data_IF_170020243188
#
_entry.id   IF_170020243188
#
_cell.length_a   1.000
_cell.length_b   1.000
_cell.length_c   1.000
_cell.angle_alpha   90.00
_cell.angle_beta   90.00
_cell.angle_gamma   90.00
#
_symmetry.space_group_name_H-M   'P 1'
#
loop_
_entity.id
_entity.type
_entity.pdbx_description
1 polymer ?
#
# COMPACT_ATOMS: atom_id res chain seq x y z
N UNK A 1 -0.65 -17.26 -13.93
CA UNK A 1 -1.10 -16.22 -12.80
C UNK A 1 -2.65 -16.12 -12.96
N UNK A 2 -3.04 -15.94 -14.62
CA UNK A 2 -4.46 -15.68 -14.66
C UNK A 2 -5.44 -17.17 -13.78
N UNK A 3 -5.29 -18.62 -14.12
CA UNK A 3 -5.62 -19.37 -14.13
C UNK A 3 -5.29 -19.70 -12.05
N UNK A 4 -4.47 -19.56 -11.69
CA UNK A 4 -3.91 -19.28 -10.25
C UNK A 4 -4.90 -18.78 -9.03
N UNK A 5 -5.27 -17.24 -9.74
CA UNK A 5 -5.88 -16.22 -9.20
C UNK A 5 -7.41 -16.56 -8.87
N UNK A 6 -7.67 -16.80 -10.36
CA UNK A 6 -9.11 -17.37 -10.91
C UNK A 6 -9.39 -18.42 -9.31
N UNK A 7 -9.01 -19.35 -9.58
CA UNK A 7 -9.03 -20.44 -8.73
C UNK A 7 -8.99 -19.95 -7.17
N UNK A 8 -8.53 -19.12 -6.78
CA UNK A 8 -7.94 -18.43 -5.44
C UNK A 8 -8.92 -17.66 -5.19
N UNK A 9 -9.77 -16.43 -5.71
CA UNK A 9 -10.72 -15.75 -5.23
C UNK A 9 -12.15 -15.90 -5.73
N UNK A 10 -12.08 -16.79 -6.75
CA UNK A 10 -13.56 -16.84 -7.32
C UNK A 10 -14.28 -15.91 -7.98
N UNK A 11 -15.06 -15.29 -7.94
CA UNK A 11 -15.79 -14.56 -8.80
C UNK A 11 -16.04 -12.75 -7.61
N UNK A 12 -15.19 -12.99 -6.56
CA UNK A 12 -15.07 -11.51 -6.26
C UNK A 12 -14.52 -10.29 -7.30
N UNK A 13 -13.85 -10.60 -7.55
CA UNK A 13 -13.99 -9.46 -8.66
C UNK A 13 -14.22 -10.26 -10.34
N UNK A 14 -13.99 -9.33 -11.35
CA UNK A 14 -14.60 -9.32 -12.56
C UNK A 14 -13.61 -9.83 -13.23
N UNK A 15 -13.73 -11.08 -14.07
CA UNK A 15 -12.68 -12.01 -15.09
C UNK A 15 -12.41 -10.86 -15.63
N UNK A 16 -12.60 -9.76 -16.49
CA UNK A 16 -12.18 -8.65 -17.16
C UNK A 16 -10.95 -8.36 -15.94
N UNK A 17 -11.40 -7.78 -14.83
CA UNK A 17 -10.17 -7.24 -13.95
C UNK A 17 -9.40 -8.21 -13.69
N UNK A 18 -9.36 -9.01 -13.86
CA UNK A 18 -8.46 -10.29 -13.07
C UNK A 18 -7.21 -10.12 -13.93
N UNK A 19 -8.09 -10.27 -15.54
CA UNK A 19 -7.51 -10.45 -16.20
C UNK A 19 -6.49 -9.33 -16.65
N UNK A 20 -6.61 -8.07 -17.10
CA UNK A 20 -5.97 -7.06 -17.06
C UNK A 20 -4.92 -7.46 -15.80
N UNK A 21 -5.24 -7.07 -14.28
CA UNK A 21 -4.06 -7.28 -13.51
C UNK A 21 -3.06 -8.16 -13.72
N UNK A 22 -3.53 -9.08 -14.13
CA UNK A 22 -2.50 -10.31 -14.28
C UNK A 22 -1.44 -9.81 -15.66
N UNK A 23 -2.03 -9.09 -16.75
CA UNK A 23 -1.41 -9.30 -18.20
C UNK A 23 -0.36 -7.54 -17.89
N UNK A 24 -0.89 -6.96 -16.50
CA UNK A 24 -0.07 -5.69 -16.52
C UNK A 24 0.60 -6.11 -15.27
N UNK A 25 0.80 -7.00 -14.17
CA UNK A 25 1.62 -7.11 -13.05
C UNK A 25 3.23 -7.16 -13.41
N UNK A 26 3.68 -8.06 -14.30
CA UNK A 26 4.96 -7.75 -14.60
C UNK A 26 6.05 -6.15 -14.90
N UNK A 27 4.93 -5.25 -15.41
CA UNK A 27 5.09 -4.19 -16.15
C UNK A 27 5.23 -3.46 -14.67
N UNK A 28 4.29 -3.48 -13.56
CA UNK A 28 4.46 -3.05 -11.86
C UNK A 28 5.85 -2.66 -11.20
N UNK A 29 6.41 -3.64 -11.45
CA UNK A 29 7.69 -3.80 -10.38
C UNK A 29 8.52 -2.70 -11.46
N UNK A 30 8.79 -2.37 -12.70
CA UNK A 30 9.63 -1.83 -13.75
C UNK A 30 9.21 0.03 -13.04
N UNK A 31 7.81 -0.35 -13.37
CA UNK A 31 7.00 1.40 -12.79
C UNK A 31 7.62 1.91 -11.83
N UNK A 32 7.54 0.53 -10.87
CA UNK A 32 7.65 1.04 -9.34
C UNK A 32 9.28 1.49 -9.32
N UNK A 33 10.44 0.77 -10.18
CA UNK A 33 11.69 1.45 -9.89
C UNK A 33 12.02 3.08 -10.81
N UNK A 34 11.06 2.87 -11.72
CA UNK A 34 11.42 4.30 -12.21
C UNK A 34 10.74 5.80 -10.88
N UNK A 35 9.89 5.08 -10.05
CA UNK A 35 9.97 6.46 -8.71
C UNK A 35 11.04 5.97 -7.45
N UNK A 36 11.81 5.31 -8.14
CA UNK A 36 12.56 4.79 -6.82
C UNK A 36 13.15 3.75 -6.21
N UNK A 37 12.02 2.92 -6.43
CA UNK A 37 11.30 1.45 -5.45
C UNK A 37 12.85 0.65 -6.18
N UNK A 38 13.22 0.00 -5.08
CA UNK A 38 14.41 -1.15 -5.55
C UNK A 38 13.94 -2.51 -5.19
N UNK A 39 13.70 -3.19 -6.15
CA UNK A 39 13.32 -5.05 -6.13
C UNK A 39 14.59 -5.86 -6.01
N UNK A 40 14.72 -7.32 -5.35
CA UNK A 40 15.93 -8.28 -6.05
C UNK A 40 14.65 -9.10 -6.01
N UNK A 41 15.49 -9.77 -6.80
CA UNK A 41 15.28 -11.86 -6.95
C UNK A 41 15.06 -12.44 -6.25
N UNK A 42 16.23 -12.00 -5.19
CA UNK A 42 16.34 -13.28 -4.10
C UNK A 42 15.31 -14.35 -3.49
N UNK A 43 15.50 -15.23 -4.02
CA UNK A 43 13.90 -16.87 -3.41
C UNK A 43 14.58 -16.81 -1.76
N UNK A 44 13.58 -17.20 -1.28
CA UNK A 44 13.51 -17.63 -0.16
C UNK A 44 13.27 -19.22 -0.29
N UNK A 45 14.47 -19.62 -0.06
CA UNK A 45 14.90 -21.62 0.26
C UNK A 45 13.64 -22.09 0.89
N UNK A 46 12.39 -21.72 2.20
CA UNK A 46 11.62 -22.58 2.37
C UNK A 46 10.38 -21.58 2.38
N UNK A 47 9.08 -22.10 2.67
CA UNK A 47 7.68 -21.86 2.98
C UNK A 47 7.73 -20.85 4.03
N UNK A 48 7.72 -19.41 4.03
CA UNK A 48 7.47 -18.55 5.30
C UNK A 48 6.53 -17.68 4.88
N UNK A 49 5.49 -17.00 5.56
CA UNK A 49 4.43 -15.64 5.84
C UNK A 49 5.54 -14.73 5.47
N UNK A 50 6.40 -14.15 6.12
CA UNK A 50 7.77 -13.29 5.70
C UNK A 50 8.93 -13.74 5.23
N UNK A 51 9.60 -13.42 4.77
CA UNK A 51 11.24 -14.09 4.77
C UNK A 51 12.37 -13.07 5.58
N UNK A 52 13.16 -12.93 5.87
CA UNK A 52 13.86 -12.00 6.50
C UNK A 52 14.52 -11.30 5.10
N UNK A 53 15.79 -10.51 5.50
CA UNK A 53 16.32 -9.51 5.04
C UNK A 53 17.15 -10.48 3.62
N UNK A 54 17.46 -11.47 3.31
CA UNK A 54 18.41 -11.81 2.57
C UNK A 54 17.80 -12.33 1.58
N UNK A 55 16.25 -12.70 1.55
CA UNK A 55 15.66 -12.97 0.48
C UNK A 55 14.86 -12.15 0.43
N UNK A 56 13.97 -11.48 -1.01
CA UNK A 56 13.11 -10.86 -1.63
C UNK A 56 12.12 -11.38 -2.75
N UNK A 57 11.90 -12.49 -2.82
CA UNK A 57 10.75 -13.18 -3.64
C UNK A 57 10.69 -14.25 -2.80
N UNK A 58 9.06 -15.13 -2.81
CA UNK A 58 8.64 -15.66 -1.80
C UNK A 58 7.22 -16.53 -2.97
N UNK A 59 7.26 -17.25 -1.79
CA UNK A 59 5.52 -17.74 -2.05
C UNK A 59 5.07 -17.54 -1.45
N UNK A 60 4.04 -16.33 -1.25
CA UNK A 60 3.32 -15.85 0.04
C UNK A 60 1.99 -15.98 -0.43
N UNK A 61 1.33 -17.22 -1.11
CA UNK A 61 0.25 -17.32 -1.01
C UNK A 61 0.03 -19.07 -1.14
N UNK A 62 -0.77 -19.74 -1.37
CA UNK A 62 -0.89 -21.26 -1.84
C UNK A 62 -0.95 -21.87 -3.37
N UNK A 63 0.42 -21.34 -3.84
CA UNK A 63 0.77 -21.59 -5.33
C UNK A 63 1.17 -22.68 -5.26
N UNK A 64 2.00 -23.49 -4.50
CA UNK A 64 2.26 -25.01 -4.47
C UNK A 64 1.12 -25.52 -3.92
N UNK A 65 -0.03 -25.17 -3.18
CA UNK A 65 -0.75 -26.43 -2.32
C UNK A 65 -1.96 -26.82 -3.35
N UNK A 66 -2.81 -27.66 -3.06
CA UNK A 66 -3.54 -28.58 -3.79
C UNK A 66 -4.88 -27.48 -3.37
N UNK A 67 -5.61 -26.78 -4.16
CA UNK A 67 -5.49 -27.37 -5.48
C UNK A 67 -5.00 -26.33 -6.74
N UNK A 68 -4.53 -25.96 -5.95
CA UNK A 68 -3.97 -24.26 -7.06
C UNK A 68 -3.20 -25.18 -7.88
N UNK A 69 -1.75 -25.93 -7.31
CA UNK A 69 -0.87 -26.39 -8.24
C UNK A 69 -1.36 -27.20 -8.87
N UNK A 70 -2.21 -28.04 -9.15
CA UNK A 70 -3.31 -28.43 -10.51
C UNK A 70 -3.92 -27.51 -11.76
N UNK A 71 -4.00 -26.58 -11.04
CA UNK A 71 -4.59 -26.05 -12.42
C UNK A 71 -3.50 -24.57 -12.74
N UNK A 72 -2.66 -25.07 -12.32
CA UNK A 72 -1.33 -23.45 -12.54
C UNK A 72 -0.14 -24.01 -12.18
N UNK A 73 0.75 -24.07 -12.77
CA UNK A 73 2.34 -23.91 -12.41
C UNK A 73 2.52 -23.16 -11.39
N UNK A 74 3.07 -23.70 -10.18
CA UNK A 74 3.28 -23.12 -9.03
C UNK A 74 4.67 -21.87 -9.51
N UNK A 75 4.46 -20.75 -9.23
CA UNK A 75 5.46 -19.80 -8.98
C UNK A 75 5.46 -18.45 -8.06
N UNK A 76 6.69 -18.62 -7.52
CA UNK A 76 6.44 -17.20 -6.56
C UNK A 76 6.08 -15.60 -6.65
N UNK A 77 5.27 -15.28 -6.02
CA UNK A 77 4.36 -13.82 -6.39
C UNK A 77 4.60 -12.93 -5.40
N UNK A 78 5.37 -13.38 -3.96
CA UNK A 78 5.43 -12.54 -3.18
C UNK A 78 6.93 -11.40 -3.20
N UNK A 79 6.90 -10.31 -3.96
CA UNK A 79 7.77 -9.56 -3.90
C UNK A 79 8.21 -8.45 -3.14
N UNK A 80 9.17 -8.22 -2.18
CA UNK A 80 9.56 -7.26 -1.32
C UNK A 80 10.50 -5.98 -1.82
N UNK A 81 10.38 -5.39 -1.36
CA UNK A 81 11.12 -3.92 -1.64
C UNK A 81 11.98 -4.21 -1.07
N UNK A 82 13.57 -4.05 -1.40
CA UNK A 82 14.54 -3.62 -0.58
C UNK A 82 14.49 -2.18 0.11
N UNK A 83 14.06 -2.35 1.47
CA UNK A 83 13.93 -1.28 2.13
C UNK A 83 14.53 -1.59 3.47
N UNK A 84 15.12 -0.88 4.66
CA UNK A 84 15.13 -0.62 6.14
C UNK A 84 14.40 -0.28 6.63
N UNK A 85 13.53 -0.94 7.03
CA UNK A 85 11.96 -1.13 7.84
C UNK A 85 11.53 -1.66 7.32
N UNK A 86 9.67 -1.63 7.03
CA UNK A 86 8.45 -2.17 6.51
C UNK A 86 8.52 -1.96 5.01
N UNK A 87 8.92 -2.67 4.04
CA UNK A 87 8.92 -2.70 2.66
C UNK A 87 7.58 -1.34 2.25
N UNK A 88 6.02 -1.51 2.37
CA UNK A 88 5.41 -0.98 2.56
C UNK A 88 5.38 0.78 2.29
N UNK A 89 6.60 1.13 3.95
CA UNK A 89 6.83 2.81 3.97
C UNK A 89 8.35 3.04 2.86
N UNK A 90 9.03 2.07 2.39
CA UNK A 90 9.43 2.78 1.28
C UNK A 90 9.18 2.38 -0.03
N UNK A 91 7.83 1.62 -0.19
CA UNK A 91 7.46 1.85 -1.47
C UNK A 91 6.75 3.34 -1.16
N UNK A 92 5.75 3.24 -0.36
CA UNK A 92 5.14 4.75 -0.31
C UNK A 92 6.10 5.60 -0.44
N UNK A 93 6.94 6.26 0.29
CA UNK A 93 8.19 6.80 0.16
C UNK A 93 8.62 6.98 -1.28
N UNK A 94 8.83 6.17 -1.97
CA UNK A 94 9.42 6.33 -3.56
C UNK A 94 8.03 6.75 -4.13
N UNK A 95 6.68 6.68 -4.31
CA UNK A 95 5.78 6.73 -4.75
C UNK A 95 5.53 8.56 -4.33
N UNK A 96 5.42 8.71 -3.40
CA UNK A 96 5.16 10.30 -2.75
C UNK A 96 6.29 11.11 -3.52
N UNK A 97 7.71 10.31 -3.14
CA UNK A 97 8.70 11.61 -3.83
C UNK A 97 8.95 11.42 -5.25
N UNK A 98 7.82 10.57 -6.31
CA UNK A 98 7.63 10.44 -7.55
C UNK A 98 6.95 11.41 -7.71
N UNK A 99 5.26 11.54 -7.21
CA UNK A 99 4.28 12.67 -7.32
C UNK A 99 4.51 13.93 -7.17
N UNK A 100 6.11 13.99 -5.80
CA UNK A 100 5.98 15.18 -5.64
C UNK A 100 7.16 15.98 -7.16
N UNK A 101 8.45 15.26 -7.43
CA UNK A 101 8.90 15.25 -8.73
C UNK A 101 8.15 15.76 -10.04
N UNK A 102 7.08 15.06 -9.89
CA UNK A 102 5.98 15.20 -10.98
C UNK A 102 4.94 16.52 -10.94
N UNK A 103 5.66 17.09 -10.04
CA UNK A 103 4.50 18.46 -9.58
C UNK A 103 3.40 18.32 -8.37
N UNK A 104 2.86 17.09 -8.27
CA UNK A 104 1.55 16.95 -7.68
C UNK A 104 1.65 17.28 -6.25
N UNK A 105 0.49 18.32 -5.92
CA UNK A 105 0.36 18.50 -4.66
C UNK A 105 -0.28 18.40 -3.56
N UNK A 106 0.88 17.56 -2.91
CA UNK A 106 0.10 17.00 -1.55
C UNK A 106 0.32 17.33 -0.31
N UNK A 107 -1.38 17.44 0.44
CA UNK A 107 -1.84 18.20 1.22
C UNK A 107 -2.20 17.69 2.44
N UNK A 108 -1.53 16.94 3.35
CA UNK A 108 -1.59 16.38 4.52
C UNK A 108 -1.29 17.24 5.46
N UNK A 109 -2.28 16.83 6.76
CA UNK A 109 -3.34 15.71 6.72
C UNK A 109 -4.86 16.68 6.28
N UNK A 110 -5.25 15.95 5.38
CA UNK A 110 -6.60 16.55 5.17
C UNK A 110 -7.69 15.11 4.89
N UNK A 111 -8.52 15.39 5.18
CA UNK A 111 -10.06 14.63 5.62
C UNK A 111 -11.09 14.86 4.77
N UNK A 112 -11.47 13.90 3.53
CA UNK A 112 -12.78 14.15 2.89
C UNK A 112 -13.96 14.20 3.68
N UNK A 113 -14.50 15.24 3.74
CA UNK A 113 -15.64 15.23 3.77
C UNK A 113 -17.11 15.01 3.21
N UNK A 114 -17.34 15.34 2.60
CA UNK A 114 -18.18 15.51 0.83
C UNK A 114 -17.88 15.26 -0.07
N UNK A 115 -18.60 14.32 -1.12
CA UNK A 115 -17.97 14.61 -2.89
C UNK A 115 -19.62 15.38 -3.09
N UNK A 116 -19.15 16.31 -4.15
CA UNK A 116 -19.88 17.24 -4.78
C UNK A 116 -20.28 16.63 -6.16
N UNK A 117 -21.44 16.39 -6.17
CA UNK A 117 -22.13 15.82 -7.43
C UNK A 117 -22.43 17.13 -8.01
N UNK A 118 -23.14 16.90 -9.46
CA UNK A 118 -23.72 17.93 -10.53
C UNK A 118 -25.05 17.19 -10.68
N UNK A 119 -25.71 18.09 -11.34
CA UNK A 119 -27.17 17.75 -11.34
C UNK A 119 -27.54 16.00 -12.39
N UNK A 120 -26.39 16.06 -13.03
CA UNK A 120 -26.29 14.67 -13.51
C UNK A 120 -25.95 13.16 -13.26
N UNK A 121 -25.52 14.08 -12.05
CA UNK A 121 -24.84 12.75 -10.48
C UNK A 121 -23.50 12.48 -10.92
N UNK A 122 -22.79 13.32 -11.91
CA UNK A 122 -21.17 13.32 -12.35
C UNK A 122 -20.46 14.02 -10.88
N UNK A 123 -19.68 13.13 -10.80
CA UNK A 123 -18.82 13.91 -10.06
C UNK A 123 -17.79 15.32 -9.88
N UNK A 124 -17.85 16.47 -9.25
CA UNK A 124 -17.47 17.62 -9.80
C UNK A 124 -15.97 17.68 -8.96
N UNK A 125 -16.15 17.21 -7.37
CA UNK A 125 -15.08 17.28 -6.41
C UNK A 125 -15.03 16.76 -5.40
N UNK A 126 -14.36 17.23 -4.61
CA UNK A 126 -14.75 17.27 -2.66
C UNK A 126 -14.65 18.35 -1.82
N UNK A 127 -15.21 18.44 -0.65
CA UNK A 127 -15.23 19.16 -0.02
C UNK A 127 -14.18 18.46 1.22
N UNK A 128 -13.38 19.06 1.89
CA UNK A 128 -12.43 18.26 2.88
C UNK A 128 -11.77 19.46 3.85
N UNK A 129 -12.02 18.76 4.78
CA UNK A 129 -10.60 19.42 6.00
C UNK A 129 -9.66 19.26 5.88
N UNK A 130 -8.81 20.17 6.15
CA UNK A 130 -6.96 20.14 5.98
C UNK A 130 -6.28 20.99 7.62
N UNK A 131 -5.41 20.46 8.23
CA UNK A 131 -4.56 21.45 8.99
C UNK A 131 -4.29 23.10 8.17
N UNK A 132 -4.82 23.79 8.50
CA UNK A 132 -4.86 25.36 8.40
C UNK A 132 -3.27 25.16 8.26
N UNK A 133 -2.20 26.08 7.59
CA UNK A 133 -0.99 26.02 6.98
C UNK A 133 -0.33 26.87 8.34
N UNK A 134 -0.24 26.20 9.42
CA UNK A 134 0.25 26.93 10.67
C UNK A 134 1.44 25.83 10.81
N UNK A 135 2.82 25.95 10.95
CA UNK A 135 4.12 25.39 10.88
C UNK A 135 3.77 24.44 12.53
N UNK A 136 3.14 25.40 13.39
CA UNK A 136 3.02 24.57 14.71
C UNK A 136 2.07 23.30 14.82
N UNK A 137 1.43 24.04 14.66
CA UNK A 137 -0.37 22.55 14.16
C UNK A 137 0.32 21.73 13.78
N UNK A 138 0.72 21.47 12.34
CA UNK A 138 1.65 20.74 11.36
C UNK A 138 2.55 19.85 12.34
N UNK A 139 3.55 20.14 12.56
CA UNK A 139 4.54 19.98 13.45
C UNK A 139 4.25 19.27 14.75
N UNK A 140 3.12 19.81 15.35
CA UNK A 140 1.82 18.84 16.83
C UNK A 140 1.66 17.76 16.22
N UNK A 141 0.73 17.74 15.83
CA UNK A 141 0.15 16.45 14.59
C UNK A 141 1.23 15.48 14.27
N UNK A 142 2.26 16.07 13.34
CA UNK A 142 3.01 15.35 13.29
C UNK A 142 3.77 14.34 14.60
N UNK A 143 3.98 15.25 15.26
CA UNK A 143 4.95 14.59 16.54
C UNK A 143 3.59 13.76 17.45
N UNK A 144 2.67 13.79 17.27
CA UNK A 144 1.24 12.85 17.72
C UNK A 144 1.31 11.50 17.48
N UNK A 145 0.94 11.75 15.86
CA UNK A 145 0.78 10.55 15.10
C UNK A 145 2.42 9.67 14.77
N UNK A 146 3.51 10.29 14.67
CA UNK A 146 5.02 9.82 15.16
C UNK A 146 5.16 9.09 16.54
N UNK A 147 4.44 9.45 17.34
CA UNK A 147 4.18 8.60 18.93
C UNK A 147 3.70 7.94 18.57
N UNK A 148 2.57 7.64 18.09
CA UNK A 148 0.72 6.75 18.21
C UNK A 148 1.63 5.14 17.21
N UNK A 149 2.54 6.00 16.39
CA UNK A 149 3.30 4.46 15.27
C UNK A 149 3.95 3.79 16.66
N UNK A 150 4.68 4.41 17.60
CA UNK A 150 5.10 3.40 18.72
C UNK A 150 4.33 2.61 19.56
N UNK A 151 3.28 2.90 19.52
CA UNK A 151 2.18 2.17 20.63
C UNK A 151 1.31 1.47 19.43
N UNK A 152 1.11 1.54 18.43
CA UNK A 152 0.29 0.56 17.76
C UNK A 152 -0.11 -0.60 17.56
N UNK A 153 1.44 -1.54 18.06
CA UNK A 153 1.36 -2.70 17.66
C UNK A 153 0.95 -3.18 19.10
N UNK A 154 1.71 -2.31 20.56
CA UNK A 154 1.91 -3.03 21.90
C UNK A 154 0.64 -2.50 22.49
N UNK A 155 0.46 -1.53 22.43
CA UNK A 155 -0.70 -0.59 23.56
C UNK A 155 -1.58 0.16 22.34
N UNK A 156 -2.85 -0.62 21.69
CA UNK A 156 -3.51 0.26 21.21
C UNK A 156 -4.21 1.26 21.33
N UNK A 157 -4.98 1.07 22.93
CA UNK A 157 -5.57 2.60 23.49
C UNK A 157 -5.03 3.63 23.38
N UNK A 158 -3.67 3.23 23.93
CA UNK A 158 -2.42 4.56 23.83
C UNK A 158 -2.26 5.07 22.58
N UNK A 159 -1.89 4.29 21.47
CA UNK A 159 -1.94 5.01 20.39
C UNK A 159 -3.24 5.79 19.83
N UNK A 160 -4.37 5.29 19.75
CA UNK A 160 -5.54 5.84 19.65
C UNK A 160 -6.01 7.03 20.44
N UNK A 161 -5.73 7.35 21.84
CA UNK A 161 -5.35 8.45 22.21
C UNK A 161 -4.61 9.29 21.99
N UNK A 162 -3.41 9.24 21.25
CA UNK A 162 -2.71 9.83 20.91
C UNK A 162 -3.15 10.65 19.32
N UNK A 163 -3.82 9.51 18.64
CA UNK A 163 -4.27 9.78 17.54
C UNK A 163 -5.21 10.91 17.53
N UNK A 164 -6.39 11.05 18.39
CA UNK A 164 -7.42 11.54 18.87
C UNK A 164 -7.00 12.90 19.65
N UNK A 165 -5.55 12.94 19.94
CA UNK A 165 -5.59 14.29 20.12
C UNK A 165 -4.51 14.72 18.95
N UNK A 166 -4.63 14.17 18.13
CA UNK A 166 -3.38 14.43 16.63
C UNK A 166 -4.76 15.21 16.14
N UNK A 167 -5.69 14.64 15.73
CA UNK A 167 -7.35 14.82 14.93
C UNK A 167 -7.86 15.58 15.64
N UNK A 168 -8.17 16.10 16.97
CA UNK A 168 -8.43 17.45 17.66
C UNK A 168 -7.78 19.06 17.23
N UNK A 169 -6.98 18.99 16.24
CA UNK A 169 -6.47 20.16 15.76
C UNK A 169 -6.75 20.19 14.57
N UNK A 170 -7.51 19.50 13.74
CA UNK A 170 -7.79 19.14 12.03
C UNK A 170 -9.34 19.82 11.92
#
# INVERSE_FOLDING_TARGET
>A
MFAYLREEIGDVVKEKTLKRFCDESPGMIKWLEKHGARFKGALSPYKTSYPNTQHYLYFSGSEKAYPYSSVAKPAPRGHRMVYDGFPGAGIAKALLDGARRLGVQIVPPSKVEKILLAKDGSVRGVEYLTLANSASKLAKHEKLTRRALNYQITLPPIAGWLHNRASKNI
#
